data_IF_755439065402
#
_entry.id   IF_755439065402
#
_cell.length_a   1.000
_cell.length_b   1.000
_cell.length_c   1.000
_cell.angle_alpha   90.00
_cell.angle_beta   90.00
_cell.angle_gamma   90.00
#
_symmetry.space_group_name_H-M   'P 1'
#
loop_
_entity.id
_entity.type
_entity.pdbx_description
1 polymer ?
#
# COMPACT_ATOMS: atom_id res chain seq x y z
N UNK A 1 -11.05 28.76 -27.61
CA UNK A 1 -9.26 29.64 -28.35
C UNK A 1 -8.58 28.24 -28.09
N UNK A 2 -6.91 28.13 -28.60
CA UNK A 2 -6.29 27.30 -28.13
C UNK A 2 -5.30 27.56 -27.11
N UNK A 3 -4.95 26.70 -26.02
CA UNK A 3 -4.19 26.48 -25.61
C UNK A 3 -3.08 26.27 -25.72
N UNK A 4 -2.20 25.82 -26.96
CA UNK A 4 -1.20 25.57 -27.82
C UNK A 4 -0.78 25.59 -28.88
N UNK A 5 0.18 26.36 -29.43
CA UNK A 5 0.18 26.25 -30.68
C UNK A 5 1.77 25.15 -31.23
N UNK A 6 1.42 24.64 -32.37
CA UNK A 6 2.29 23.49 -33.29
C UNK A 6 3.26 24.71 -33.69
N UNK A 7 4.59 24.72 -33.64
CA UNK A 7 5.46 25.52 -34.36
C UNK A 7 5.79 24.46 -35.84
N UNK A 8 5.30 25.37 -36.96
CA UNK A 8 5.35 25.24 -38.70
C UNK A 8 6.91 25.42 -38.52
N UNK A 9 7.25 24.62 -39.94
CA UNK A 9 8.67 24.77 -40.48
C UNK A 9 8.66 26.66 -40.86
N UNK A 10 9.78 26.98 -40.67
CA UNK A 10 10.22 28.79 -40.60
C UNK A 10 9.72 29.47 -39.93
N UNK A 11 8.45 29.02 -38.97
CA UNK A 11 8.14 29.98 -37.84
C UNK A 11 9.06 30.28 -36.46
N UNK A 12 9.17 31.52 -36.11
CA UNK A 12 9.68 32.61 -34.86
C UNK A 12 8.62 32.46 -33.89
N UNK A 13 9.18 32.85 -33.33
CA UNK A 13 8.86 33.16 -31.52
C UNK A 13 7.80 34.07 -31.69
N UNK A 14 8.45 35.23 -32.49
CA UNK A 14 8.33 36.70 -32.49
C UNK A 14 6.91 36.59 -33.93
N UNK A 15 6.95 35.59 -34.73
CA UNK A 15 5.62 35.58 -35.72
C UNK A 15 4.26 34.87 -34.80
N UNK A 16 5.13 34.06 -34.17
CA UNK A 16 3.78 32.81 -32.84
C UNK A 16 3.46 34.11 -32.03
N UNK A 17 4.29 34.75 -31.04
CA UNK A 17 3.54 36.29 -30.50
C UNK A 17 2.82 37.35 -31.08
N UNK A 18 3.32 37.71 -32.33
CA UNK A 18 2.22 38.45 -33.07
C UNK A 18 0.63 37.89 -33.73
N UNK A 19 1.14 36.59 -34.19
CA UNK A 19 -0.21 36.21 -34.53
C UNK A 19 -1.22 35.59 -33.14
N UNK A 20 -0.91 35.77 -31.82
CA UNK A 20 -1.92 35.21 -30.92
C UNK A 20 -2.31 36.35 -29.75
N UNK A 21 -1.30 37.95 -30.48
CA UNK A 21 -1.85 39.03 -29.57
C UNK A 21 -0.94 39.01 -28.07
N UNK A 22 0.38 38.29 -27.88
CA UNK A 22 1.29 38.23 -26.91
C UNK A 22 2.38 38.78 -27.26
N UNK A 23 3.10 38.32 -26.29
CA UNK A 23 4.78 39.10 -26.43
C UNK A 23 5.73 37.81 -26.77
N UNK A 24 6.88 38.14 -27.66
CA UNK A 24 8.12 36.94 -27.16
C UNK A 24 8.51 36.65 -25.88
N UNK A 25 8.71 37.43 -24.68
CA UNK A 25 9.11 37.72 -23.66
C UNK A 25 7.94 36.80 -22.77
N UNK A 26 6.90 36.88 -22.74
CA UNK A 26 5.77 36.53 -22.43
C UNK A 26 6.14 34.82 -23.12
N UNK A 27 6.06 34.60 -23.93
CA UNK A 27 5.79 33.34 -24.07
C UNK A 27 7.39 32.43 -23.99
N UNK A 28 8.49 33.26 -24.07
CA UNK A 28 9.88 32.72 -23.38
C UNK A 28 9.27 32.14 -21.51
N UNK A 29 9.15 33.25 -21.32
CA UNK A 29 8.76 33.10 -19.70
C UNK A 29 7.74 32.11 -19.38
N UNK A 30 6.57 31.51 -20.28
CA UNK A 30 5.31 31.06 -19.84
C UNK A 30 6.33 29.23 -20.33
N UNK A 31 6.79 29.49 -21.47
CA UNK A 31 7.31 27.67 -21.74
C UNK A 31 8.90 27.37 -21.63
N UNK A 32 9.36 28.31 -20.68
CA UNK A 32 11.17 27.82 -20.25
C UNK A 32 11.74 27.80 -21.42
N UNK A 33 11.56 29.08 -22.02
CA UNK A 33 12.39 28.81 -23.46
C UNK A 33 13.25 29.89 -23.00
N UNK A 34 15.17 29.20 -23.02
CA UNK A 34 16.37 30.03 -22.73
C UNK A 34 16.59 30.82 -24.11
N UNK A 35 16.29 30.66 -25.55
CA UNK A 35 16.46 31.02 -26.55
C UNK A 35 15.31 31.39 -27.27
N UNK A 36 15.31 32.33 -27.77
CA UNK A 36 13.55 32.59 -28.56
C UNK A 36 13.96 32.31 -30.12
N UNK A 37 15.34 31.76 -30.26
CA UNK A 37 14.99 31.39 -32.01
C UNK A 37 15.58 29.89 -31.99
N UNK A 38 15.76 28.90 -30.73
CA UNK A 38 15.63 27.89 -30.80
C UNK A 38 14.36 27.11 -30.92
N UNK A 39 13.64 27.45 -31.57
CA UNK A 39 12.70 26.37 -31.34
C UNK A 39 12.49 25.39 -33.08
N UNK A 40 11.89 24.22 -33.07
CA UNK A 40 11.60 22.98 -33.25
C UNK A 40 10.59 22.91 -34.29
N UNK A 41 10.73 22.46 -35.60
CA UNK A 41 9.08 22.08 -35.86
C UNK A 41 8.62 21.34 -35.53
N UNK A 42 7.03 20.87 -34.97
CA UNK A 42 6.43 20.53 -34.56
C UNK A 42 6.58 20.55 -32.68
N UNK A 43 7.03 21.38 -32.28
CA UNK A 43 7.09 21.52 -30.63
C UNK A 43 5.96 22.54 -30.55
N UNK A 44 5.29 21.78 -29.23
CA UNK A 44 4.11 22.80 -28.36
C UNK A 44 4.44 23.84 -28.12
N UNK A 45 4.07 24.98 -28.22
CA UNK A 45 4.37 26.14 -27.50
C UNK A 45 2.74 26.45 -27.15
N UNK A 46 3.16 26.81 -25.35
CA UNK A 46 2.06 26.88 -24.62
C UNK A 46 2.08 28.27 -25.08
N UNK A 47 0.15 28.87 -24.88
CA UNK A 47 0.00 30.60 -25.44
C UNK A 47 -1.01 30.92 -23.79
N UNK A 48 -1.21 29.89 -23.01
CA UNK A 48 -1.67 30.77 -22.10
C UNK A 48 -1.44 29.57 -20.83
N UNK A 49 -1.22 30.62 -19.67
CA UNK A 49 -1.05 29.96 -18.22
C UNK A 49 -2.09 29.03 -17.88
N UNK A 50 -3.44 28.46 -18.27
CA UNK A 50 -4.08 27.73 -17.87
C UNK A 50 -3.62 26.45 -18.67
N UNK A 51 -2.75 26.17 -19.43
CA UNK A 51 -1.99 25.18 -20.51
C UNK A 51 -1.12 24.40 -19.21
N UNK A 52 -0.15 25.37 -19.02
CA UNK A 52 0.73 24.45 -17.90
C UNK A 52 1.44 25.50 -16.45
N UNK A 53 0.02 26.38 -16.12
CA UNK A 53 0.26 26.88 -14.64
C UNK A 53 -0.58 25.69 -13.63
N UNK A 54 -1.23 24.99 -14.24
CA UNK A 54 -2.29 24.56 -13.25
C UNK A 54 -1.44 23.81 -12.34
N UNK A 55 -2.03 23.76 -11.32
CA UNK A 55 -1.88 23.12 -9.65
C UNK A 55 -3.38 22.56 -9.14
N UNK A 56 -2.70 20.98 -8.62
CA UNK A 56 -3.85 20.47 -7.86
C UNK A 56 -2.77 19.72 -6.69
N UNK A 57 -3.51 19.49 -5.42
CA UNK A 57 -2.82 19.07 -4.76
C UNK A 57 -3.51 17.90 -4.02
N UNK A 58 -2.88 16.43 -4.02
CA UNK A 58 -3.46 15.43 -3.60
C UNK A 58 -2.94 14.76 -1.96
N UNK A 59 -3.96 14.47 -1.72
CA UNK A 59 -3.75 14.73 -0.17
C UNK A 59 -4.00 13.11 0.53
N UNK A 60 -3.12 12.47 1.13
CA UNK A 60 -3.28 11.04 1.42
C UNK A 60 -2.87 10.96 2.64
N UNK A 61 -3.27 9.86 3.53
CA UNK A 61 -3.03 9.10 4.62
C UNK A 61 -1.46 8.60 4.54
N UNK A 62 -1.00 8.26 6.19
CA UNK A 62 0.21 6.80 5.96
C UNK A 62 0.25 6.00 5.23
N UNK A 63 -1.14 5.22 4.81
CA UNK A 63 -1.68 3.90 3.95
C UNK A 63 -1.43 3.96 2.88
N UNK A 64 -1.25 5.72 2.60
CA UNK A 64 -1.80 5.75 0.57
C UNK A 64 -3.03 5.94 0.42
N UNK A 65 -4.03 5.67 1.17
CA UNK A 65 -5.35 6.25 1.06
C UNK A 65 -5.43 8.04 0.70
N UNK A 66 -6.32 7.96 -0.42
CA UNK A 66 -6.61 9.44 -0.84
C UNK A 66 -7.95 10.09 0.90
N UNK A 67 -7.63 10.89 1.27
CA UNK A 67 -7.97 11.59 2.22
C UNK A 67 -9.43 12.50 1.68
N UNK A 68 -10.84 11.89 2.01
CA UNK A 68 -11.84 12.56 1.84
C UNK A 68 -12.40 13.76 2.75
N UNK A 69 -13.13 14.54 1.76
CA UNK A 69 -13.73 15.50 3.36
C UNK A 69 -12.52 16.47 3.45
N UNK A 70 -11.37 16.33 3.44
CA UNK A 70 -10.10 17.35 4.46
C UNK A 70 -10.77 18.64 3.82
N UNK A 71 -11.17 19.42 4.86
CA UNK A 71 -11.18 20.88 4.43
C UNK A 71 -9.32 21.36 3.77
N UNK A 72 -9.30 22.29 3.06
CA UNK A 72 -7.90 22.93 2.70
C UNK A 72 -8.46 24.45 2.74
N UNK A 73 -7.19 25.24 2.29
CA UNK A 73 -7.13 26.69 1.62
C UNK A 73 -5.60 26.80 0.96
N UNK A 74 -6.05 26.75 -0.37
CA UNK A 74 -4.65 27.19 -1.42
C UNK A 74 -4.71 28.45 -1.13
N UNK A 75 -3.50 29.27 -0.46
CA UNK A 75 -3.18 30.56 -0.85
C UNK A 75 -2.17 30.73 -2.22
N UNK A 76 -2.09 31.42 -3.14
CA UNK A 76 -1.37 31.79 -4.28
C UNK A 76 -1.79 33.21 -5.11
N UNK A 77 -0.85 33.59 -5.68
CA UNK A 77 -0.92 35.01 -6.46
C UNK A 77 -1.97 35.96 -5.80
N UNK A 78 -1.71 36.40 -4.96
CA UNK A 78 -2.64 36.99 -3.99
C UNK A 78 -4.15 36.36 -3.89
N UNK A 79 -4.04 36.01 -4.01
CA UNK A 79 -5.66 34.81 -3.91
C UNK A 79 -5.60 33.53 -3.03
N UNK A 80 -7.09 33.55 -2.20
CA UNK A 80 -7.14 32.08 -1.25
C UNK A 80 -8.70 31.30 -1.71
N UNK A 81 -8.26 30.28 -2.01
CA UNK A 81 -9.44 29.33 -2.39
C UNK A 81 -9.59 28.28 -0.98
N UNK A 82 -10.69 28.08 -0.43
CA UNK A 82 -10.95 27.59 0.49
C UNK A 82 -11.85 26.35 -0.14
N UNK A 83 -11.42 24.99 -0.58
CA UNK A 83 -12.61 23.84 -0.57
C UNK A 83 -12.04 22.95 0.40
N UNK A 84 -13.01 21.25 0.42
CA UNK A 84 -13.29 20.26 0.65
C UNK A 84 -12.45 19.07 -0.36
N UNK A 85 -11.41 18.33 -0.28
CA UNK A 85 -10.85 16.93 -0.74
C UNK A 85 -12.17 16.04 -1.40
N UNK A 86 -12.25 15.85 -2.75
CA UNK A 86 -13.32 14.45 -3.41
C UNK A 86 -12.79 13.52 -2.72
N UNK A 87 -13.17 12.52 -2.82
CA UNK A 87 -13.48 11.36 -2.89
C UNK A 87 -12.13 10.89 -3.28
N UNK A 88 -11.12 11.16 -4.11
CA UNK A 88 -10.27 10.85 -4.38
C UNK A 88 -8.87 11.59 -4.33
N UNK A 89 -9.30 12.57 -2.91
CA UNK A 89 -8.30 12.94 -2.46
C UNK A 89 -7.77 14.10 -2.78
N UNK A 90 -8.00 14.89 -4.01
CA UNK A 90 -7.86 16.11 -4.55
C UNK A 90 -8.27 16.72 -3.74
N UNK A 91 -7.51 18.30 -4.42
CA UNK A 91 -7.83 19.62 -4.24
C UNK A 91 -8.74 19.92 -4.81
N UNK A 92 -9.13 21.24 -5.19
CA UNK A 92 -9.45 21.56 -6.76
C UNK A 92 -8.54 22.15 -7.51
N UNK A 93 -8.58 22.05 -9.02
CA UNK A 93 -7.31 22.47 -9.47
C UNK A 93 -7.91 24.01 -9.96
N UNK A 94 -6.29 24.61 -9.53
CA UNK A 94 -6.19 26.15 -9.40
C UNK A 94 -5.51 26.53 -10.48
N UNK A 95 -5.00 27.50 -11.08
CA UNK A 95 -3.79 27.94 -12.18
C UNK A 95 -3.13 29.33 -11.61
N UNK A 96 -1.92 29.41 -11.67
CA UNK A 96 -1.13 30.47 -10.73
C UNK A 96 -0.85 31.46 -12.34
N UNK A 97 -0.23 32.53 -11.78
CA UNK A 97 0.14 33.71 -12.83
C UNK A 97 1.27 32.69 -13.51
N UNK A 98 2.44 32.49 -12.87
CA UNK A 98 3.46 31.90 -13.63
C UNK A 98 3.89 30.78 -12.64
N UNK A 99 4.39 30.09 -13.34
CA UNK A 99 5.21 28.63 -12.68
C UNK A 99 5.95 28.74 -11.95
N UNK A 100 6.40 29.90 -11.61
CA UNK A 100 7.62 30.06 -10.44
C UNK A 100 6.78 30.84 -9.19
N UNK A 101 5.65 30.57 -9.01
CA UNK A 101 4.79 31.40 -8.29
C UNK A 101 4.61 30.09 -7.11
N UNK A 102 4.77 31.21 -5.48
CA UNK A 102 4.92 30.42 -4.26
C UNK A 102 3.11 29.68 -3.94
N UNK A 103 2.82 28.88 -3.83
CA UNK A 103 1.53 27.95 -3.33
C UNK A 103 1.53 28.02 -1.68
N UNK A 104 0.60 28.52 -0.99
CA UNK A 104 0.66 27.81 0.37
C UNK A 104 -0.19 26.79 0.22
N UNK A 105 -0.67 26.09 0.86
CA UNK A 105 -1.19 25.01 1.33
C UNK A 105 -1.34 24.93 2.82
N UNK A 106 -2.59 24.68 3.10
CA UNK A 106 -3.37 24.31 4.71
C UNK A 106 -4.39 23.99 4.62
N UNK A 107 -4.46 23.30 5.60
CA UNK A 107 -5.21 22.24 6.30
C UNK A 107 -6.13 22.03 7.76
N UNK A 108 -7.54 22.07 7.73
CA UNK A 108 -8.50 22.23 9.03
C UNK A 108 -7.95 21.31 9.68
N UNK A 109 -7.67 21.53 11.16
CA UNK A 109 -7.45 21.06 12.39
C UNK A 109 -8.45 20.71 12.83
N UNK A 110 -8.54 18.76 13.37
CA UNK A 110 -9.62 18.84 14.36
C UNK A 110 -10.12 20.07 15.57
N UNK A 111 -9.62 20.82 15.94
CA UNK A 111 -9.64 21.93 16.57
C UNK A 111 -10.54 23.34 15.49
N UNK A 112 -10.56 22.98 14.63
CA UNK A 112 -11.19 24.35 13.33
C UNK A 112 -10.27 25.01 12.96
N UNK A 113 -8.74 25.04 13.50
CA UNK A 113 -7.80 26.02 12.99
C UNK A 113 -7.32 25.42 12.12
N UNK A 114 -6.53 26.30 10.97
CA UNK A 114 -5.83 26.01 9.66
C UNK A 114 -4.48 25.61 10.01
N UNK A 115 -3.89 25.02 9.42
CA UNK A 115 -2.07 24.48 9.81
C UNK A 115 -1.69 24.87 8.99
N UNK A 116 -1.06 25.13 8.21
CA UNK A 116 0.21 25.79 6.92
C UNK A 116 0.99 24.19 7.19
N UNK A 117 0.71 23.34 6.14
CA UNK A 117 1.29 22.12 5.79
C UNK A 117 2.53 22.50 5.00
N UNK A 118 2.67 23.13 3.75
CA UNK A 118 3.86 23.54 3.29
C UNK A 118 3.77 24.64 2.46
N UNK A 119 4.81 24.78 1.98
CA UNK A 119 4.71 25.68 0.34
C UNK A 119 5.31 24.94 -1.16
N UNK A 120 4.71 25.11 -1.86
CA UNK A 120 5.41 24.77 -2.77
C UNK A 120 4.86 25.16 -4.31
N UNK A 121 6.31 25.82 -5.05
CA UNK A 121 6.18 26.58 -6.43
C UNK A 121 5.33 25.52 -7.63
N UNK A 122 4.48 26.35 -8.02
CA UNK A 122 3.25 25.75 -9.16
C UNK A 122 4.43 25.02 -10.18
N UNK A 123 5.60 25.46 -10.59
CA UNK A 123 6.30 24.71 -11.90
C UNK A 123 5.62 24.42 -12.84
N UNK A 124 6.21 24.04 -13.85
CA UNK A 124 6.18 24.09 -15.37
C UNK A 124 4.79 22.57 -15.56
N UNK A 125 4.29 22.85 -16.23
CA UNK A 125 3.28 21.97 -16.71
C UNK A 125 2.07 21.75 -15.62
N UNK A 126 1.41 21.17 -15.91
CA UNK A 126 0.02 21.28 -14.87
C UNK A 126 0.49 20.23 -13.89
N UNK A 127 1.04 20.82 -12.67
CA UNK A 127 1.42 20.30 -11.14
C UNK A 127 0.57 19.44 -10.78
N UNK A 128 1.09 18.50 -10.27
CA UNK A 128 -0.26 17.40 -9.06
C UNK A 128 0.84 17.33 -8.08
N UNK A 129 0.68 18.19 -6.38
CA UNK A 129 1.60 18.06 -5.77
C UNK A 129 0.95 16.44 -4.89
N UNK A 130 1.56 15.42 -4.29
CA UNK A 130 1.39 15.23 -3.39
C UNK A 130 2.00 15.09 -1.59
N UNK A 131 0.48 15.28 -0.68
CA UNK A 131 1.37 15.14 0.50
C UNK A 131 0.56 14.22 1.16
N UNK A 132 1.94 13.45 1.92
CA UNK A 132 1.29 12.01 2.29
C UNK A 132 1.00 12.41 4.15
N UNK A 133 0.35 12.40 4.90
CA UNK A 133 0.26 12.49 6.22
C UNK A 133 1.02 11.62 7.02
N UNK A 134 1.78 11.90 8.38
CA UNK A 134 2.58 10.61 8.78
C UNK A 134 1.56 10.57 9.88
N UNK A 135 2.34 9.16 10.50
CA UNK A 135 1.76 8.54 11.19
C UNK A 135 1.56 9.42 12.80
N UNK A 136 0.22 9.25 13.58
CA UNK A 136 0.20 9.38 14.61
C UNK A 136 0.73 8.20 15.65
N UNK A 137 1.65 8.55 16.28
CA UNK A 137 2.12 7.29 17.05
C UNK A 137 1.43 8.32 18.77
N UNK A 138 0.62 7.41 19.33
CA UNK A 138 0.17 8.05 20.37
C UNK A 138 0.71 6.67 21.59
N UNK A 139 1.36 7.46 22.67
CA UNK A 139 2.08 6.26 23.81
C UNK A 139 0.48 6.00 24.32
N UNK A 140 0.31 4.62 24.44
CA UNK A 140 -1.14 4.54 25.00
C UNK A 140 -0.29 3.63 25.83
N UNK A 141 -0.36 4.21 26.93
CA UNK A 141 -0.23 3.17 28.46
C UNK A 141 -1.00 2.63 28.70
N UNK A 142 -1.18 0.99 28.45
CA UNK A 142 -1.51 -0.05 29.16
C UNK A 142 -1.81 0.34 30.91
N UNK A 143 -3.02 0.39 31.10
CA UNK A 143 -3.69 0.55 32.37
C UNK A 143 -4.50 -0.73 32.56
N UNK A 144 -4.31 -0.95 33.62
CA UNK A 144 -4.53 -2.38 34.25
C UNK A 144 -6.49 -2.25 34.55
N UNK A 145 -7.17 -3.05 33.68
CA UNK A 145 -8.45 -2.36 33.32
C UNK A 145 -9.36 -3.19 34.92
N UNK A 146 -10.04 -1.90 35.46
CA UNK A 146 -10.62 -2.87 36.71
C UNK A 146 -11.15 -4.10 36.27
N UNK A 147 -10.75 -5.17 37.34
CA UNK A 147 -11.07 -6.10 37.33
C UNK A 147 -12.75 -6.08 38.08
N UNK A 148 -13.93 -5.54 37.36
CA UNK A 148 -15.09 -5.82 38.19
C UNK A 148 -15.02 -7.16 38.89
N UNK A 149 -15.77 -7.37 40.34
CA UNK A 149 -15.32 -8.88 41.01
C UNK A 149 -15.79 -9.91 40.19
N UNK A 150 -15.23 -10.77 40.03
CA UNK A 150 -16.17 -11.93 40.25
C UNK A 150 -16.08 -12.46 41.37
N UNK A 151 -16.96 -13.38 41.99
CA UNK A 151 -16.63 -13.76 43.88
C UNK A 151 -15.53 -14.07 44.03
N UNK A 152 -14.76 -13.89 45.09
CA UNK A 152 -13.20 -14.02 45.79
C UNK A 152 -13.34 -15.75 46.12
N UNK A 153 -12.41 -16.14 45.38
CA UNK A 153 -11.45 -17.54 46.60
C UNK A 153 -10.34 -17.34 47.28
N UNK A 154 -9.79 -17.49 48.04
CA UNK A 154 -9.15 -17.32 49.63
C UNK A 154 -7.82 -17.61 48.83
N UNK A 155 -7.00 -16.67 49.57
CA UNK A 155 -5.95 -16.81 49.65
C UNK A 155 -5.15 -17.44 51.26
N UNK A 156 -3.92 -18.12 51.12
CA UNK A 156 -2.60 -17.36 51.72
C UNK A 156 -1.35 -17.84 50.81
N UNK A 157 -0.32 -17.38 50.86
CA UNK A 157 1.10 -17.25 51.98
C UNK A 157 1.99 -16.16 51.57
N UNK A 158 1.96 -14.98 52.64
CA UNK A 158 3.03 -13.97 52.38
C UNK A 158 4.64 -14.72 53.14
N UNK A 159 5.48 -14.13 52.18
CA UNK A 159 6.73 -13.20 52.64
C UNK A 159 7.38 -13.17 51.57
N UNK A 160 8.56 -12.08 51.09
CA UNK A 160 9.02 -11.06 51.77
C UNK A 160 9.42 -10.19 50.82
N UNK A 161 9.46 -8.75 51.47
CA UNK A 161 10.25 -7.37 50.80
C UNK A 161 11.78 -7.63 50.67
N UNK A 162 12.66 -7.40 49.47
CA UNK A 162 13.68 -6.19 49.77
C UNK A 162 14.25 -5.37 48.60
N UNK A 163 13.65 -4.11 48.36
CA UNK A 163 15.08 -3.07 48.47
C UNK A 163 15.26 -2.18 47.13
N UNK A 164 15.39 -0.91 47.54
CA UNK A 164 15.47 0.03 45.73
C UNK A 164 17.11 -0.17 45.47
N UNK A 165 17.18 -0.12 44.28
CA UNK A 165 18.67 0.67 43.36
C UNK A 165 18.51 1.53 42.45
N UNK A 166 18.84 2.61 42.79
CA UNK A 166 19.18 3.87 42.34
C UNK A 166 19.66 3.70 41.28
N UNK A 167 19.69 4.13 39.72
CA UNK A 167 20.60 4.35 38.87
C UNK A 167 19.23 5.68 38.40
N UNK A 168 19.56 7.02 37.93
CA UNK A 168 19.25 7.95 37.24
C UNK A 168 18.58 7.70 35.98
N UNK A 169 17.22 8.12 35.16
CA UNK A 169 16.84 8.39 34.09
C UNK A 169 18.07 9.16 33.43
N UNK A 170 18.79 8.90 32.13
CA UNK A 170 19.45 9.54 31.32
C UNK A 170 18.59 10.51 30.66
N UNK A 171 18.88 11.55 30.81
CA UNK A 171 18.42 13.21 30.37
C UNK A 171 17.73 13.30 29.43
N UNK A 172 16.62 13.83 29.14
CA UNK A 172 15.92 14.27 27.91
C UNK A 172 16.61 15.06 26.79
N UNK A 173 16.53 14.37 25.73
CA UNK A 173 17.51 15.34 24.54
C UNK A 173 16.41 16.46 24.07
N UNK A 174 16.25 17.14 23.92
CA UNK A 174 15.62 18.23 23.13
C UNK A 174 15.95 18.34 21.79
N UNK A 175 16.02 17.76 21.09
CA UNK A 175 16.09 17.41 19.79
C UNK A 175 14.97 16.73 18.95
N UNK A 176 13.30 17.69 19.51
CA UNK A 176 12.23 17.54 18.59
C UNK A 176 12.60 17.73 17.14
N UNK A 177 12.58 16.72 16.66
CA UNK A 177 12.57 16.81 14.82
C UNK A 177 10.96 17.42 15.21
N UNK A 178 10.71 18.68 14.24
CA UNK A 178 9.20 19.07 14.27
C UNK A 178 8.24 17.91 13.25
N UNK A 179 7.42 17.15 13.71
CA UNK A 179 6.32 16.17 13.10
C UNK A 179 5.64 16.88 11.82
N UNK A 180 6.17 17.97 10.80
CA UNK A 180 5.79 18.29 9.97
C UNK A 180 6.42 17.47 8.81
N UNK A 181 5.44 17.38 7.79
CA UNK A 181 5.66 16.90 6.08
C UNK A 181 7.30 17.17 6.09
N UNK A 182 7.56 16.03 5.99
CA UNK A 182 9.63 16.70 5.52
C UNK A 182 8.92 16.49 3.73
N UNK A 183 9.33 17.33 3.53
CA UNK A 183 9.61 17.48 1.84
C UNK A 183 10.82 16.78 1.36
N UNK A 184 10.72 15.71 0.52
CA UNK A 184 12.30 15.39 0.09
C UNK A 184 11.65 15.53 -1.27
N UNK A 185 12.59 16.96 -2.11
CA UNK A 185 12.99 17.22 -3.11
C UNK A 185 14.28 16.32 -3.95
N UNK A 186 13.19 15.63 -5.25
CA UNK A 186 14.36 14.86 -5.60
C UNK A 186 14.81 15.75 -6.70
N UNK A 187 16.11 15.64 -7.15
CA UNK A 187 16.82 16.47 -7.64
C UNK A 187 17.84 15.88 -8.89
N UNK A 188 17.79 16.00 -10.11
CA UNK A 188 18.44 15.26 -11.24
C UNK A 188 20.11 15.80 -10.99
N UNK A 189 21.02 15.14 -11.41
CA UNK A 189 22.57 15.43 -11.41
C UNK A 189 22.66 16.94 -11.65
N UNK A 190 22.22 17.48 -12.50
CA UNK A 190 22.14 18.99 -12.47
C UNK A 190 21.35 20.44 -11.89
N UNK A 191 20.91 19.60 -10.86
CA UNK A 191 19.95 20.33 -9.80
C UNK A 191 18.81 20.99 -9.64
N UNK A 192 18.37 20.51 -11.25
CA UNK A 192 17.00 20.65 -11.30
C UNK A 192 15.90 19.64 -10.81
N UNK A 193 15.12 20.16 -9.85
CA UNK A 193 13.60 19.01 -9.74
C UNK A 193 13.43 18.48 -10.52
N UNK A 194 13.64 17.24 -9.71
CA UNK A 194 13.34 15.56 -10.21
C UNK A 194 11.76 15.78 -10.72
N UNK A 195 11.46 16.20 -11.93
CA UNK A 195 10.29 15.32 -12.11
C UNK A 195 10.16 14.27 -12.56
N UNK A 196 10.65 13.57 -11.64
CA UNK A 196 10.00 12.04 -11.65
C UNK A 196 8.13 12.31 -12.10
N UNK A 197 8.01 11.54 -13.09
CA UNK A 197 6.73 11.03 -13.53
C UNK A 197 6.70 9.75 -12.95
N UNK A 198 7.26 9.62 -11.35
CA UNK A 198 6.74 8.76 -10.90
C UNK A 198 5.43 8.48 -10.90
N UNK A 199 4.17 7.58 -11.43
CA UNK A 199 2.90 7.24 -11.79
C UNK A 199 2.63 6.96 -10.19
N UNK A 200 2.90 8.21 -9.33
CA UNK A 200 2.43 8.34 -7.81
C UNK A 200 0.95 7.72 -7.36
N UNK A 201 -0.08 7.70 -8.74
CA UNK A 201 -0.96 6.43 -8.34
C UNK A 201 -0.89 5.43 -9.29
N UNK A 202 -0.78 4.79 -8.71
CA UNK A 202 -1.35 3.34 -9.09
C UNK A 202 -2.62 3.15 -8.22
N UNK A 203 -3.85 3.22 -9.26
CA UNK A 203 -5.33 3.26 -8.54
C UNK A 203 -5.53 1.87 -8.40
N UNK A 204 -6.14 1.85 -6.66
CA UNK A 204 -6.30 0.58 -5.97
C UNK A 204 -7.95 0.76 -6.06
N UNK A 205 -8.59 0.60 -7.80
CA UNK A 205 -10.13 0.74 -8.22
C UNK A 205 -10.74 -0.40 -7.36
N UNK A 206 -9.53 -1.37 -7.85
CA UNK A 206 -10.30 -2.93 -7.68
C UNK A 206 -10.25 -2.41 -5.87
N UNK A 207 -9.79 -1.79 -5.12
CA UNK A 207 -11.17 -2.02 -3.58
C UNK A 207 -11.65 -1.35 -3.64
N UNK A 208 -12.58 -0.88 -4.20
CA UNK A 208 -13.32 0.76 -3.85
C UNK A 208 -14.93 -0.30 -4.21
N UNK A 209 -14.82 -1.53 -4.17
CA UNK A 209 -16.02 -2.05 -3.71
C UNK A 209 -16.18 -2.72 -2.65
N UNK A 210 -15.53 -2.84 -1.54
CA UNK A 210 -15.60 -3.57 -0.29
C UNK A 210 -17.08 -3.35 0.48
N UNK A 211 -17.86 -4.81 0.62
CA UNK A 211 -19.05 -4.62 0.66
C UNK A 211 -19.34 -4.55 2.34
N UNK A 212 -18.20 -5.27 2.89
CA UNK A 212 -18.09 -5.91 4.40
C UNK A 212 -18.67 -7.22 5.07
N UNK A 213 -19.32 -7.72 4.17
CA UNK A 213 -20.21 -9.03 3.84
C UNK A 213 -18.47 -10.04 4.41
N UNK A 214 -19.46 -10.60 6.09
CA UNK A 214 -18.46 -11.81 6.30
C UNK A 214 -18.95 -13.08 5.76
N UNK A 215 -18.29 -14.17 6.40
CA UNK A 215 -18.49 -15.45 5.94
C UNK A 215 -19.58 -16.18 6.85
N UNK A 216 -20.83 -16.78 6.15
CA UNK A 216 -21.73 -16.97 7.02
C UNK A 216 -21.57 -18.69 7.68
N UNK A 217 -22.09 -19.49 8.12
CA UNK A 217 -21.37 -21.02 8.60
C UNK A 217 -22.13 -21.54 7.06
N UNK A 218 -23.10 -21.39 6.48
CA UNK A 218 -23.18 -22.04 5.23
C UNK A 218 -22.48 -21.66 3.98
N UNK A 219 -22.25 -20.28 4.03
CA UNK A 219 -20.82 -20.34 3.35
C UNK A 219 -19.70 -21.16 3.40
N UNK A 220 -19.48 -21.14 4.43
CA UNK A 220 -18.50 -22.87 4.80
C UNK A 220 -18.57 -24.10 5.00
N UNK A 221 -20.31 -24.12 4.90
CA UNK A 221 -20.83 -25.51 4.72
C UNK A 221 -21.10 -25.85 2.90
N UNK A 222 -21.49 -25.18 2.24
CA UNK A 222 -21.89 -25.25 0.55
C UNK A 222 -20.42 -25.35 0.48
N UNK A 223 -19.11 -24.68 0.64
CA UNK A 223 -17.71 -25.08 0.18
C UNK A 223 -17.33 -26.18 0.48
N UNK A 224 -17.51 -26.63 1.53
CA UNK A 224 -17.08 -28.08 2.63
C UNK A 224 -18.16 -28.91 1.32
N UNK A 225 -19.52 -28.71 1.14
CA UNK A 225 -20.06 -29.74 0.08
C UNK A 225 -19.77 -30.09 -1.02
N UNK A 226 -19.21 -28.50 -1.46
CA UNK A 226 -18.72 -28.82 -3.19
C UNK A 226 -17.33 -29.54 -3.09
N UNK A 227 -16.55 -29.23 -2.23
CA UNK A 227 -15.08 -29.90 -2.74
C UNK A 227 -15.38 -31.45 -1.70
N UNK A 228 -16.66 -31.94 -1.19
CA UNK A 228 -16.81 -33.03 -0.51
C UNK A 228 -15.56 -33.22 0.31
N UNK A 229 -15.77 -32.27 1.44
CA UNK A 229 -14.44 -32.58 2.41
C UNK A 229 -15.11 -32.08 3.43
N UNK A 230 -14.17 -32.36 4.83
CA UNK A 230 -14.79 -31.86 6.00
C UNK A 230 -14.97 -30.04 5.98
N UNK A 231 -15.64 -29.66 7.02
CA UNK A 231 -15.74 -28.21 6.90
C UNK A 231 -14.24 -27.17 8.02
N UNK A 232 -13.85 -28.28 8.85
CA UNK A 232 -12.52 -27.90 9.61
C UNK A 232 -11.11 -28.18 8.94
N UNK A 233 -11.65 -29.18 7.82
CA UNK A 233 -10.40 -29.07 6.64
C UNK A 233 -10.03 -27.58 6.12
N UNK A 234 -11.53 -26.96 5.46
CA UNK A 234 -11.23 -25.55 5.06
C UNK A 234 -10.98 -24.58 6.47
N UNK A 235 -11.43 -24.78 7.14
CA UNK A 235 -11.43 -23.86 7.89
C UNK A 235 -9.97 -23.85 8.74
N UNK A 236 -8.92 -24.90 8.08
CA UNK A 236 -7.76 -25.17 8.73
C UNK A 236 -6.69 -24.40 8.18
N UNK A 237 -7.08 -24.31 5.94
CA UNK A 237 -6.33 -23.68 5.71
C UNK A 237 -6.15 -22.01 5.81
N UNK A 238 -7.80 -21.62 6.21
CA UNK A 238 -8.00 -20.19 6.52
C UNK A 238 -6.97 -19.59 7.20
N UNK A 239 -6.94 -20.92 8.31
CA UNK A 239 -6.29 -20.46 9.75
C UNK A 239 -4.65 -20.51 9.44
N UNK A 240 -4.48 -21.24 8.50
CA UNK A 240 -3.14 -21.42 8.55
C UNK A 240 -2.27 -19.89 7.59
N UNK A 241 -3.16 -19.88 6.62
CA UNK A 241 -2.58 -19.05 5.72
C UNK A 241 -2.78 -17.06 5.87
N UNK A 242 -4.33 -17.56 6.23
CA UNK A 242 -3.80 -15.72 7.03
C UNK A 242 -4.64 -15.29 8.83
N UNK A 243 -4.42 -16.48 9.77
CA UNK A 243 -4.90 -16.81 10.79
C UNK A 243 -6.59 -16.52 10.41
N UNK A 244 -7.07 -16.45 9.38
CA UNK A 244 -8.73 -16.42 9.30
C UNK A 244 -9.03 -15.21 9.19
N UNK A 245 -8.14 -14.19 8.79
CA UNK A 245 -8.38 -12.51 7.87
C UNK A 245 -8.33 -12.52 6.53
N UNK A 246 -9.68 -11.89 6.37
CA UNK A 246 -9.22 -11.63 4.59
C UNK A 246 -9.54 -10.16 4.36
N UNK A 247 -9.36 -9.48 5.58
CA UNK A 247 -9.05 -8.11 5.23
C UNK A 247 -8.11 -7.25 6.51
N UNK A 248 -7.84 -6.29 6.00
CA UNK A 248 -7.36 -6.04 7.36
C UNK A 248 -8.02 -4.71 8.03
N UNK A 249 -7.96 -5.11 9.05
CA UNK A 249 -9.30 -4.40 10.11
C UNK A 249 -9.69 -2.71 10.10
N UNK A 250 -8.39 -2.35 9.91
CA UNK A 250 -8.23 -0.52 9.38
C UNK A 250 -8.78 -0.18 8.04
N UNK A 251 -7.81 -0.62 7.48
CA UNK A 251 -8.15 -0.20 6.01
C UNK A 251 -9.00 -0.53 4.94
N UNK A 252 -9.47 -1.83 5.66
CA UNK A 252 -10.75 -2.41 4.69
C UNK A 252 -10.04 -2.80 3.48
N UNK A 253 -8.48 -3.24 3.36
CA UNK A 253 -8.06 -4.05 2.45
C UNK A 253 -8.08 -5.21 2.42
N UNK A 254 -7.88 -5.70 1.33
CA UNK A 254 -7.80 -7.80 1.11
C UNK A 254 -6.53 -7.77 2.18
N UNK A 255 -6.20 -9.16 2.77
CA UNK A 255 -4.74 -9.04 2.82
C UNK A 255 -3.97 -9.63 2.43
N UNK A 256 -2.78 -8.88 1.54
CA UNK A 256 -1.83 -9.36 1.28
C UNK A 256 -0.17 -9.52 0.98
N UNK A 257 0.40 -10.31 -0.17
CA UNK A 257 1.64 -10.49 0.45
C UNK A 257 1.95 -10.40 -0.75
N UNK A 258 2.96 -9.87 -1.36
CA UNK A 258 3.54 -9.20 -2.44
C UNK A 258 4.86 -10.04 -2.76
N UNK A 259 5.17 -10.69 -3.72
CA UNK A 259 6.33 -11.71 -4.28
C UNK A 259 7.19 -11.44 -5.02
N UNK A 260 8.41 -10.36 -4.37
CA UNK A 260 9.13 -10.16 -5.94
C UNK A 260 9.68 -10.60 -6.64
N UNK A 261 9.86 -12.12 -6.04
CA UNK A 261 10.11 -13.11 -7.02
C UNK A 261 9.53 -13.80 -7.89
N UNK A 262 8.24 -13.30 -7.77
CA UNK A 262 7.36 -14.02 -9.02
C UNK A 262 6.99 -12.73 -9.69
N UNK A 263 6.77 -11.51 -8.80
CA UNK A 263 7.15 -10.32 -10.07
C UNK A 263 8.56 -10.00 -10.81
N UNK A 264 9.34 -10.39 -10.38
CA UNK A 264 10.58 -10.91 -11.29
C UNK A 264 10.29 -11.85 -12.53
N UNK A 265 9.42 -13.10 -12.15
CA UNK A 265 9.25 -13.67 -13.18
C UNK A 265 8.27 -13.60 -14.43
N UNK A 266 6.95 -13.21 -13.44
CA UNK A 266 5.77 -12.48 -14.58
C UNK A 266 6.07 -10.75 -14.79
N UNK A 267 7.08 -10.29 -14.99
CA UNK A 267 7.72 -9.19 -15.58
C UNK A 267 8.68 -9.57 -16.50
N UNK A 268 8.68 -10.96 -16.89
CA UNK A 268 10.59 -11.23 -17.86
C UNK A 268 11.39 -10.78 -16.92
N UNK A 269 11.76 -10.50 -15.70
CA UNK A 269 13.09 -10.20 -15.44
C UNK A 269 13.66 -8.74 -15.66
N UNK A 270 12.70 -7.71 -16.22
CA UNK A 270 12.51 -6.52 -16.81
C UNK A 270 13.21 -5.29 -15.73
N UNK A 271 13.35 -5.84 -14.22
CA UNK A 271 13.35 -5.18 -13.58
C UNK A 271 14.12 -4.76 -12.92
N UNK A 272 14.84 -6.27 -12.62
CA UNK A 272 15.89 -6.57 -11.18
C UNK A 272 16.78 -5.19 -11.03
N UNK A 273 17.63 -4.62 -12.53
CA UNK A 273 18.83 -4.23 -12.36
C UNK A 273 18.76 -2.66 -11.85
N UNK A 274 17.20 -2.32 -11.72
CA UNK A 274 16.65 -1.07 -11.63
C UNK A 274 16.14 -0.96 -9.96
N UNK A 275 15.17 -1.85 -9.96
CA UNK A 275 13.97 -2.00 -8.80
C UNK A 275 14.61 -3.07 -7.83
N UNK A 276 15.34 -3.33 -7.01
CA UNK A 276 15.73 -5.00 -6.73
C UNK A 276 14.92 -5.23 -5.70
N UNK A 277 14.24 -4.09 -5.25
CA UNK A 277 13.40 -3.79 -4.12
C UNK A 277 11.73 -5.00 -4.58
N UNK A 278 11.76 -4.67 -5.94
CA UNK A 278 10.19 -5.05 -6.06
C UNK A 278 10.66 -6.47 -7.37
N UNK A 279 11.96 -6.47 -7.43
CA UNK A 279 11.74 -7.53 -8.71
C UNK A 279 13.09 -8.41 -8.46
N UNK A 280 13.27 -9.18 -7.57
CA UNK A 280 14.98 -9.93 -7.96
C UNK A 280 14.25 -11.37 -8.02
N UNK A 281 15.50 -12.18 -8.21
CA UNK A 281 15.06 -14.05 -8.32
C UNK A 281 14.87 -14.57 -6.89
N UNK A 282 15.35 -13.71 -5.53
CA UNK A 282 15.42 -14.54 -4.44
C UNK A 282 13.74 -14.29 -3.81
N UNK A 283 12.68 -14.84 -2.80
CA UNK A 283 11.74 -14.13 -2.15
C UNK A 283 12.57 -13.14 -1.04
N UNK A 284 11.68 -12.35 -0.55
CA UNK A 284 12.23 -11.38 0.82
C UNK A 284 12.40 -12.45 1.78
N UNK A 285 13.53 -11.89 2.54
CA UNK A 285 13.72 -12.56 4.09
C UNK A 285 13.03 -12.67 4.81
N UNK A 286 12.79 -13.77 5.84
CA UNK A 286 11.45 -13.84 6.74
C UNK A 286 12.39 -14.07 7.89
N UNK A 287 12.86 -12.95 8.49
CA UNK A 287 13.78 -12.48 10.11
C UNK A 287 12.92 -12.77 10.88
N UNK A 288 11.60 -11.90 11.27
CA UNK A 288 10.79 -12.02 12.36
C UNK A 288 10.24 -12.94 12.25
N UNK A 289 9.27 -13.59 13.62
CA UNK A 289 8.09 -14.66 13.62
C UNK A 289 6.66 -13.59 13.33
N UNK A 290 5.70 -14.38 13.59
CA UNK A 290 4.22 -14.01 13.74
C UNK A 290 4.28 -12.68 15.05
N UNK A 291 4.91 -12.82 16.44
CA UNK A 291 5.36 -12.00 17.70
C UNK A 291 6.14 -10.93 17.39
N UNK A 292 6.85 -10.60 16.26
CA UNK A 292 7.63 -9.99 15.65
C UNK A 292 9.37 -10.36 16.63
N UNK A 293 9.83 -11.13 16.97
CA UNK A 293 10.21 -11.34 17.80
C UNK A 293 11.63 -12.27 16.30
N UNK A 294 12.93 -12.01 16.71
CA UNK A 294 14.32 -12.23 15.67
C UNK A 294 14.09 -13.75 15.74
N UNK A 295 13.77 -14.75 14.71
CA UNK A 295 13.90 -15.74 14.14
C UNK A 295 15.73 -16.33 14.92
N UNK A 296 15.47 -17.41 15.43
CA UNK A 296 17.36 -17.66 15.71
C UNK A 296 17.95 -18.15 14.90
N UNK A 297 17.53 -18.90 13.93
CA UNK A 297 18.17 -19.38 12.80
C UNK A 297 19.00 -18.46 11.94
N UNK A 298 18.07 -17.11 12.14
CA UNK A 298 18.56 -15.99 10.95
C UNK A 298 19.15 -14.99 11.63
N UNK A 299 19.02 -14.70 12.89
CA UNK A 299 20.07 -13.93 14.10
C UNK A 299 21.24 -13.38 12.93
N UNK A 300 22.13 -14.70 12.78
CA UNK A 300 23.07 -14.07 12.10
C UNK A 300 23.20 -13.43 10.55
N UNK A 301 22.36 -13.65 9.90
CA UNK A 301 21.81 -13.37 8.48
C UNK A 301 20.92 -12.09 8.98
N UNK A 302 20.24 -11.74 10.02
CA UNK A 302 19.94 -10.16 10.52
C UNK A 302 21.49 -9.11 11.07
N UNK A 303 21.77 -10.18 11.90
CA UNK A 303 22.98 -9.30 12.42
C UNK A 303 24.17 -8.87 11.71
N UNK A 304 24.35 -9.63 10.14
CA UNK A 304 24.83 -9.03 9.31
C UNK A 304 24.39 -8.31 8.23
N UNK A 305 23.24 -8.36 7.71
CA UNK A 305 22.49 -7.17 7.15
C UNK A 305 22.86 -5.79 7.59
N UNK A 306 21.97 -5.91 8.77
CA UNK A 306 22.14 -4.76 9.65
C UNK A 306 23.56 -3.54 10.28
N UNK A 307 24.68 -4.99 9.65
CA UNK A 307 26.06 -4.68 10.19
C UNK A 307 26.78 -3.51 9.13
N UNK A 308 25.81 -3.98 7.76
CA UNK A 308 26.38 -3.96 6.32
C UNK A 308 25.89 -2.73 5.77
N UNK A 309 24.57 -1.73 6.75
CA UNK A 309 23.83 -1.19 5.69
C UNK A 309 23.23 -1.91 4.42
N UNK A 310 23.05 -3.22 4.65
CA UNK A 310 22.19 -3.56 3.27
C UNK A 310 20.49 -4.04 4.07
N UNK A 311 20.46 -4.09 5.00
CA UNK A 311 19.53 -3.83 5.41
C UNK A 311 18.26 -3.13 5.14
N UNK A 312 17.87 -2.92 3.92
CA UNK A 312 16.65 -1.88 3.48
C UNK A 312 15.56 -2.48 4.39
N UNK A 313 14.43 -2.11 4.76
CA UNK A 313 13.12 -2.20 5.24
C UNK A 313 12.67 -2.89 3.98
N UNK A 314 13.29 -2.36 2.42
CA UNK A 314 12.58 -3.11 1.56
C UNK A 314 13.08 -4.80 1.08
N UNK A 315 13.68 -4.99 2.43
CA UNK A 315 14.42 -6.69 2.12
C UNK A 315 13.56 -7.91 3.13
N UNK A 316 12.78 -7.59 3.66
CA UNK A 316 12.50 -8.77 4.48
C UNK A 316 10.44 -8.58 4.35
N UNK A 317 9.87 -9.68 5.12
CA UNK A 317 8.68 -9.76 5.20
C UNK A 317 7.90 -8.81 5.83
N UNK A 318 7.05 -7.89 5.87
CA UNK A 318 6.62 -7.01 6.43
C UNK A 318 5.39 -7.82 7.78
N UNK A 319 5.74 -7.23 8.70
CA UNK A 319 4.77 -7.80 9.86
C UNK A 319 3.39 -7.21 9.80
N UNK A 320 3.23 -6.17 8.86
CA UNK A 320 1.59 -5.65 8.41
C UNK A 320 1.58 -5.32 7.03
N UNK A 321 0.02 -4.78 6.90
CA UNK A 321 0.04 -4.76 5.50
C UNK A 321 0.59 -3.43 4.47
N UNK A 322 0.94 -2.88 5.18
CA UNK A 322 1.39 -1.52 4.91
C UNK A 322 2.13 -1.50 3.49
N UNK A 323 3.23 -2.31 3.99
CA UNK A 323 5.12 -2.13 3.47
C UNK A 323 4.14 -3.22 1.74
N UNK A 324 3.07 -3.98 2.22
CA UNK A 324 2.70 -4.98 0.78
C UNK A 324 2.23 -4.30 0.23
N UNK A 325 1.62 -3.42 0.28
CA UNK A 325 0.38 -2.31 -0.35
C UNK A 325 1.67 -1.29 -1.36
N UNK A 326 2.84 -0.92 -0.61
CA UNK A 326 3.65 0.01 -1.12
C UNK A 326 4.32 -0.73 -2.27
N UNK A 327 4.51 -1.70 -1.71
CA UNK A 327 5.40 -3.31 -3.13
C UNK A 327 4.69 -3.36 -4.18
N UNK A 328 3.19 -3.62 -4.14
CA UNK A 328 2.34 -3.50 -4.98
C UNK A 328 2.17 -1.99 -5.78
N UNK A 329 2.23 -1.45 -4.81
CA UNK A 329 1.69 -0.30 -5.58
C UNK A 329 2.77 0.20 -6.32
N UNK A 330 4.04 0.27 -6.13
CA UNK A 330 5.41 0.36 -6.62
C UNK A 330 5.80 -0.69 -8.05
N UNK A 331 5.32 -1.52 -7.86
CA UNK A 331 5.44 -2.79 -8.98
C UNK A 331 4.25 -2.67 -10.22
N UNK A 332 3.26 -2.44 -9.56
CA UNK A 332 2.04 -1.68 -10.60
C UNK A 332 2.53 -0.28 -11.69
N UNK A 333 3.36 0.57 -11.17
CA UNK A 333 4.03 1.76 -11.81
C UNK A 333 4.67 1.33 -12.82
N UNK A 334 5.77 -0.19 -12.55
CA UNK A 334 6.33 -0.76 -13.48
C UNK A 334 5.36 -1.95 -14.61
N UNK A 335 4.78 -2.65 -13.87
CA UNK A 335 3.84 -3.71 -14.90
C UNK A 335 2.86 -4.33 -14.00
N UNK A 336 1.44 -3.20 -14.57
CA UNK A 336 0.41 -3.55 -13.65
C UNK A 336 0.04 -5.17 -13.49
N UNK A 337 -0.02 -6.07 -14.36
CA UNK A 337 -0.34 -6.86 -14.37
C UNK A 337 0.16 -8.35 -13.50
N UNK A 338 2.12 -7.97 -14.31
CA UNK A 338 2.56 -9.10 -13.36
C UNK A 338 2.80 -8.62 -11.71
N UNK A 339 2.31 -7.35 -11.42
CA UNK A 339 2.06 -6.84 -10.04
C UNK A 339 1.09 -7.23 -9.22
N UNK A 340 0.11 -7.18 -9.76
CA UNK A 340 -1.40 -8.14 -9.35
C UNK A 340 -0.85 -9.30 -9.32
N UNK A 341 -0.32 -10.34 -10.21
CA UNK A 341 -0.58 -11.56 -10.63
C UNK A 341 0.87 -12.21 -9.44
N UNK A 342 1.64 -11.30 -8.75
CA UNK A 342 2.80 -11.57 -7.74
C UNK A 342 2.03 -11.19 -6.39
N UNK A 343 1.37 -11.03 -6.27
CA UNK A 343 0.37 -10.93 -5.09
C UNK A 343 -0.34 -12.45 -4.29
N UNK A 344 -0.51 -12.72 -3.16
CA UNK A 344 -1.37 -13.72 -2.41
C UNK A 344 -2.16 -12.87 -2.43
N UNK A 345 -3.54 -13.23 -2.23
CA UNK A 345 -4.94 -12.49 -2.11
C UNK A 345 -5.68 -13.06 -0.83
N UNK A 346 -6.13 -12.37 -0.05
CA UNK A 346 -7.44 -12.75 0.74
C UNK A 346 -7.24 -13.45 2.10
N UNK A 347 -7.92 -14.40 2.43
CA UNK A 347 -8.36 -15.02 3.54
C UNK A 347 -7.32 -16.56 3.36
N UNK A 348 -7.24 -16.70 2.08
CA UNK A 348 -6.88 -18.46 1.16
C UNK A 348 -5.60 -17.92 0.88
N UNK A 349 -5.14 -16.53 0.88
CA UNK A 349 -3.95 -16.31 0.25
C UNK A 349 -3.32 -17.16 -1.63
N UNK A 350 -4.64 -17.31 -1.75
CA UNK A 350 -4.75 -17.50 -3.52
C UNK A 350 -3.70 -16.75 -4.05
N UNK A 351 -2.52 -17.01 -5.01
CA UNK A 351 -1.67 -16.40 -5.60
C UNK A 351 -2.38 -15.72 -7.05
N UNK A 352 -2.37 -14.73 -7.18
CA UNK A 352 -2.64 -13.68 -8.44
C UNK A 352 -2.31 -14.33 -10.03
N UNK A 353 -1.59 -15.20 -10.42
CA UNK A 353 -1.27 -15.91 -11.00
C UNK A 353 -1.94 -16.89 -11.10
N UNK A 354 -2.99 -17.54 -10.56
CA UNK A 354 -3.68 -18.82 -10.37
C UNK A 354 -5.38 -18.12 -10.60
N UNK A 355 -5.40 -16.33 -10.71
CA UNK A 355 -6.76 -16.10 -11.74
C UNK A 355 -7.60 -16.96 -12.26
N UNK A 356 -7.10 -17.57 -13.43
CA UNK A 356 -7.76 -18.48 -14.46
C UNK A 356 -8.47 -19.68 -13.51
N UNK A 357 -7.42 -20.17 -12.58
CA UNK A 357 -8.01 -21.51 -12.20
C UNK A 357 -8.97 -21.19 -10.66
N UNK A 358 -8.99 -20.05 -10.21
CA UNK A 358 -9.83 -19.01 -9.75
C UNK A 358 -10.84 -18.88 -10.24
N UNK A 359 -11.12 -19.06 -11.30
CA UNK A 359 -12.51 -18.93 -12.01
C UNK A 359 -12.68 -17.49 -12.76
N UNK A 360 -11.46 -16.99 -12.49
CA UNK A 360 -11.43 -15.39 -13.48
C UNK A 360 -10.66 -15.10 -14.62
N UNK A 361 -11.77 -14.51 -15.56
CA UNK A 361 -11.25 -14.37 -17.25
C UNK A 361 -9.77 -13.41 -16.85
N UNK A 362 -9.37 -12.51 -16.27
CA UNK A 362 -8.05 -11.78 -15.68
C UNK A 362 -8.10 -11.42 -14.52
N UNK A 363 -6.53 -10.74 -14.50
CA UNK A 363 -5.82 -10.69 -12.88
C UNK A 363 -6.86 -9.61 -12.30
N UNK A 364 -7.29 -8.47 -12.99
CA UNK A 364 -8.16 -7.25 -12.69
C UNK A 364 -9.45 -7.82 -11.90
N UNK A 365 -9.73 -8.77 -12.95
CA UNK A 365 -11.35 -9.18 -12.18
C UNK A 365 -11.43 -10.27 -10.91
N UNK A 366 -10.57 -10.81 -10.96
CA UNK A 366 -9.71 -11.62 -9.75
C UNK A 366 -9.57 -10.25 -8.43
N UNK A 367 -8.56 -9.28 -8.77
CA UNK A 367 -8.44 -8.67 -7.61
C UNK A 367 -9.24 -8.11 -6.90
N UNK A 368 -10.47 -7.11 -8.04
CA UNK A 368 -11.61 -6.83 -7.88
C UNK A 368 -12.71 -7.75 -6.44
N UNK A 369 -12.98 -9.05 -7.06
CA UNK A 369 -13.44 -9.83 -5.99
C UNK A 369 -12.95 -10.34 -4.84
N UNK A 370 -11.49 -10.38 -4.70
CA UNK A 370 -10.82 -10.39 -3.58
C UNK A 370 -11.15 -9.31 -2.81
N UNK A 371 -11.18 -8.10 -3.54
CA UNK A 371 -11.80 -6.83 -2.83
C UNK A 371 -12.41 -6.61 -2.14
N UNK A 372 -13.20 -7.49 -2.59
CA UNK A 372 -15.48 -6.84 -2.82
C UNK A 372 -15.68 -7.30 -1.32
N UNK A 373 -15.25 -9.22 -1.13
CA UNK A 373 -15.82 -9.45 0.79
C UNK A 373 -14.93 -10.88 0.96
N UNK A 374 -15.56 -11.20 1.70
CA UNK A 374 -14.80 -13.11 2.08
C UNK A 374 -15.29 -13.94 1.25
N UNK A 375 -16.60 -13.47 0.92
CA UNK A 375 -17.49 -14.48 0.30
C UNK A 375 -16.94 -14.91 -1.36
N UNK A 376 -16.55 -13.71 -1.67
CA UNK A 376 -15.22 -14.06 -3.13
C UNK A 376 -14.17 -14.20 -2.21
N UNK A 377 -13.63 -13.96 -1.86
CA UNK A 377 -12.64 -14.54 -1.54
C UNK A 377 -12.50 -16.17 -1.30
N UNK A 378 -13.30 -16.81 -0.42
CA UNK A 378 -14.07 -18.22 -0.61
C UNK A 378 -14.35 -18.87 -1.64
N UNK A 379 -14.93 -18.02 -2.92
CA UNK A 379 -15.01 -19.03 -4.14
C UNK A 379 -14.17 -19.03 -5.00
N UNK A 380 -12.86 -17.77 -4.82
CA UNK A 380 -12.12 -18.03 -6.11
C UNK A 380 -11.09 -19.04 -5.12
N UNK A 381 -11.17 -19.50 -3.81
CA UNK A 381 -10.26 -20.60 -3.65
C UNK A 381 -11.36 -21.96 -3.74
N UNK A 382 -12.28 -22.20 -3.69
CA UNK A 382 -13.25 -23.11 -4.09
C UNK A 382 -12.97 -24.15 -5.21
N UNK A 383 -13.01 -22.71 -6.45
CA UNK A 383 -12.31 -22.79 -7.65
C UNK A 383 -11.20 -23.26 -7.88
N UNK A 384 -10.13 -22.79 -7.16
CA UNK A 384 -8.74 -22.64 -7.61
C UNK A 384 -8.24 -24.41 -7.24
N UNK A 385 -9.21 -24.77 -5.70
CA UNK A 385 -8.75 -26.27 -5.65
C UNK A 385 -9.81 -27.28 -6.40
N UNK A 386 -10.79 -26.83 -6.74
CA UNK A 386 -11.76 -27.81 -7.63
C UNK A 386 -11.10 -27.85 -9.14
N UNK A 387 -9.52 -26.54 -9.76
CA UNK A 387 -8.85 -26.76 -10.98
C UNK A 387 -7.86 -27.55 -10.45
N UNK A 388 -7.04 -28.03 -9.57
CA UNK A 388 -6.43 -29.35 -9.46
C UNK A 388 -6.57 -30.15 -8.53
N UNK A 389 -6.33 -31.85 -9.46
CA UNK A 389 -6.77 -32.68 -9.23
C UNK A 389 -6.65 -33.33 -7.72
N UNK A 390 -5.13 -32.87 -7.33
CA UNK A 390 -4.36 -33.45 -6.10
C UNK A 390 -4.25 -32.59 -5.34
N UNK A 391 -5.11 -31.36 -5.16
CA UNK A 391 -5.04 -29.97 -4.10
C UNK A 391 -6.87 -30.96 -3.50
N UNK A 392 -7.64 -30.98 -4.85
CA UNK A 392 -9.22 -31.54 -4.54
C UNK A 392 -9.13 -32.56 -3.55
N UNK A 393 -8.04 -34.03 -4.51
CA UNK A 393 -8.04 -35.21 -3.35
C UNK A 393 -7.17 -34.99 -2.26
N UNK A 394 -5.84 -34.13 -2.10
CA UNK A 394 -5.62 -33.86 -0.53
C UNK A 394 -6.82 -33.30 0.38
N UNK A 395 -7.41 -32.04 -0.20
CA UNK A 395 -8.04 -31.77 1.01
C UNK A 395 -9.04 -32.69 1.74
N UNK A 396 -9.50 -33.78 0.85
CA UNK A 396 -10.79 -34.46 0.84
C UNK A 396 -9.90 -35.35 1.87
N UNK A 397 -9.12 -35.87 1.61
CA UNK A 397 -8.30 -37.42 2.26
C UNK A 397 -7.47 -36.21 3.48
N UNK A 398 -7.56 -35.15 3.88
CA UNK A 398 -6.91 -34.44 5.12
C UNK A 398 -5.31 -34.80 4.52
N UNK A 399 -4.88 -35.97 3.82
CA UNK A 399 -3.82 -35.51 3.56
C UNK A 399 -2.63 -33.77 3.11
N UNK A 400 -2.09 -33.24 4.79
CA UNK A 400 -1.49 -32.04 4.69
C UNK A 400 -0.37 -31.85 4.49
N UNK A 401 0.12 -32.88 3.93
CA UNK A 401 1.69 -32.99 3.57
C UNK A 401 1.38 -32.57 1.74
N UNK A 402 0.76 -33.45 1.37
CA UNK A 402 0.17 -33.19 -0.24
C UNK A 402 -0.51 -31.92 -0.45
N UNK A 403 -1.19 -31.68 0.12
CA UNK A 403 -2.09 -29.96 0.30
C UNK A 403 -0.98 -29.37 0.40
N UNK A 404 -0.40 -29.22 1.00
CA UNK A 404 0.68 -27.87 1.53
C UNK A 404 2.03 -28.25 0.48
N UNK A 405 2.55 -28.93 0.21
CA UNK A 405 3.35 -29.03 -1.65
C UNK A 405 2.71 -28.43 -2.46
N UNK A 406 1.04 -29.10 -2.98
CA UNK A 406 0.23 -28.45 -3.91
C UNK A 406 0.27 -27.27 -4.11
N UNK A 407 0.02 -26.31 -2.29
CA UNK A 407 -0.31 -25.54 -2.26
C UNK A 407 0.44 -24.01 -2.27
N UNK A 408 1.79 -24.73 -1.39
CA UNK A 408 2.77 -23.61 -1.01
C UNK A 408 4.27 -23.92 -1.82
N UNK A 409 4.32 -25.31 -2.51
CA UNK A 409 4.94 -25.62 -3.29
C UNK A 409 6.02 -26.54 -2.47
N UNK A 410 7.08 -27.02 -2.95
CA UNK A 410 8.02 -28.63 -2.53
C UNK A 410 9.17 -28.00 -1.32
N UNK A 411 8.82 -26.40 -1.05
CA UNK A 411 9.79 -25.58 0.47
C UNK A 411 8.80 -25.59 1.29
N UNK A 412 7.44 -26.15 1.30
CA UNK A 412 6.69 -26.09 2.29
C UNK A 412 7.47 -26.45 3.98
N UNK A 413 7.47 -25.81 4.37
CA UNK A 413 8.44 -25.68 6.06
C UNK A 413 7.10 -25.81 7.29
N UNK A 414 6.78 -27.06 7.18
CA UNK A 414 6.08 -27.45 8.72
C UNK A 414 4.82 -27.01 8.23
N UNK A 415 4.46 -26.18 7.19
CA UNK A 415 2.72 -26.03 6.52
C UNK A 415 2.27 -26.88 7.01
N UNK A 416 2.23 -28.57 6.82
CA UNK A 416 1.38 -29.51 7.23
C UNK A 416 1.10 -30.06 9.03
N UNK A 417 2.11 -29.46 9.63
CA UNK A 417 2.27 -29.69 10.72
C UNK A 417 0.86 -28.88 11.54
N UNK A 418 1.03 -27.39 10.75
CA UNK A 418 0.20 -26.36 11.18
C UNK A 418 -1.29 -26.61 10.74
N UNK A 419 -1.26 -27.22 9.52
CA UNK A 419 -3.25 -27.68 8.89
C UNK A 419 -3.39 -28.03 9.80
N UNK A 420 -2.34 -29.65 10.08
CA UNK A 420 -3.07 -30.84 11.01
C UNK A 420 -3.35 -30.41 12.55
N UNK A 421 -2.53 -29.85 12.92
CA UNK A 421 -2.99 -28.80 14.47
C UNK A 421 -4.01 -28.07 14.49
N UNK A 422 -4.38 -27.14 13.87
CA UNK A 422 -5.62 -26.23 13.47
C UNK A 422 -6.78 -27.37 13.31
N UNK A 423 -6.78 -28.11 12.25
CA UNK A 423 -8.23 -28.96 12.05
C UNK A 423 -8.23 -30.05 13.09
N UNK A 424 -7.17 -30.54 14.25
CA UNK A 424 -7.15 -30.77 15.25
C UNK A 424 -8.27 -30.30 16.70
N UNK A 425 -7.46 -28.98 16.43
CA UNK A 425 -8.13 -28.05 17.63
C UNK A 425 -9.57 -27.82 17.23
N UNK A 426 -10.22 -27.46 16.33
CA UNK A 426 -11.27 -27.30 15.96
C UNK A 426 -12.25 -28.08 16.13
N UNK A 427 -11.96 -29.83 16.04
CA UNK A 427 -12.19 -31.07 16.05
C UNK A 427 -13.03 -31.37 17.83
N UNK A 428 -11.71 -30.55 18.77
CA UNK A 428 -12.02 -31.09 20.16
C UNK A 428 -12.98 -29.84 20.37
N UNK A 429 -12.83 -28.33 19.75
CA UNK A 429 -13.86 -27.55 20.51
C UNK A 429 -15.39 -27.94 19.99
N UNK A 430 -15.74 -28.69 18.97
CA UNK A 430 -17.28 -28.80 18.56
C UNK A 430 -17.23 -30.28 19.37
N UNK A 431 -16.43 -31.20 19.80
CA UNK A 431 -16.98 -32.00 20.76
C UNK A 431 -17.02 -31.43 22.54
N UNK A 432 -16.33 -30.28 22.76
CA UNK A 432 -17.03 -29.98 24.10
C UNK A 432 -17.96 -28.94 24.10
N UNK A 433 -18.59 -27.99 22.78
CA UNK A 433 -19.73 -27.66 22.36
C UNK A 433 -20.97 -28.33 22.22
N UNK A 434 -20.74 -29.47 22.26
CA UNK A 434 -22.19 -30.60 21.80
C UNK A 434 -22.19 -31.80 23.17
N UNK A 435 -21.80 -31.23 24.33
CA UNK A 435 -21.67 -32.38 25.74
C UNK A 435 -22.38 -31.46 26.81
N UNK A 436 -22.74 -30.29 25.81
CA UNK A 436 -23.32 -29.43 27.18
C UNK A 436 -25.39 -29.49 27.07
#
# INVERSE_FOLDING_TARGET
MRNFHIVREHETLTTIARQHGTTVAHLMKLNNLPDPNRLKTGQKIALRREAVCGFETLFLDADRNPINKLEYVLEFCGKSVKGSTTHDGKSQKIVTDWPTDPIRILVKRFDGTFKKVTVVMSGYGNKLCTLISPLLVIDSVLRSHSKQKKEELPSPQRAAKPIYGSNNPAAFNPKKKELGPQARETNTTDGKPLTVVEGDISNLDFTKNYTGENLTVDDWQRVASELRCEVNAIYAVAKVESSGAGFDRITKRPIILFERHVFHEKSHHRYSGRYPDISSDKPYLRIRDKKGEVIPERKAEYEKAEKTGHLAEADYYPLNQRPNYQRLIKAMQLDREAALKSCSWGMFQVMGFNHAAAGFRDIESFAKAMSTSEKEQINAFLNFIKADSRLLKAVREKDWLAFAIGYNGKKQAGYDRKMAKAYNTLQISNHQSGAQ
#
